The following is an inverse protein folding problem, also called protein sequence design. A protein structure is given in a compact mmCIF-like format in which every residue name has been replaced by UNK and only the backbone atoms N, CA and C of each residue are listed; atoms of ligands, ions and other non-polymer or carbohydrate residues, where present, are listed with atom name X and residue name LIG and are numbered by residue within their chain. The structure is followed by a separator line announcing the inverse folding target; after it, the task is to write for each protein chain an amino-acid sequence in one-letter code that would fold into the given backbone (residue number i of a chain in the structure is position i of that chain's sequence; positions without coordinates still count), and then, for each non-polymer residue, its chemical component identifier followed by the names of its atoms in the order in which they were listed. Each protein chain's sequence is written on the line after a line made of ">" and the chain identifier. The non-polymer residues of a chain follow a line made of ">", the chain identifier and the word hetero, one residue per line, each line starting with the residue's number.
data_IF_248419563113
#
_entry.id   IF_248419563113
#
_cell.length_a   1.000
_cell.length_b   1.000
_cell.length_c   1.000
_cell.angle_alpha   90.00
_cell.angle_beta   90.00
_cell.angle_gamma   90.00
#
_symmetry.space_group_name_H-M   'P 1'
#
loop_
_entity.id
_entity.type
_entity.pdbx_description
1 polymer ?
#
# COMPACT_ATOMS: atom_id res chain seq x y z
N UNK A 1 0.78 -5.88 11.10
CA UNK A 1 -0.41 -6.14 10.60
C UNK A 1 0.39 -7.40 9.86
N UNK A 2 -1.34 -8.13 9.62
CA UNK A 2 -1.25 -9.12 9.27
C UNK A 2 -1.68 -9.57 7.63
N UNK A 3 -1.58 -10.28 7.11
CA UNK A 3 -1.39 -10.04 5.25
C UNK A 3 -1.07 -11.47 4.72
N UNK A 4 -1.50 -12.02 3.65
CA UNK A 4 -0.77 -12.73 2.52
C UNK A 4 -0.73 -12.45 0.90
N UNK A 5 -0.02 -12.52 0.47
CA UNK A 5 -0.04 -12.63 -1.25
C UNK A 5 -0.75 -13.69 -1.70
N UNK A 6 -1.67 -13.46 -2.78
CA UNK A 6 -2.01 -14.79 -3.86
C UNK A 6 -2.30 -13.77 -5.04
N UNK A 7 -2.29 -15.08 -6.28
CA UNK A 7 -2.29 -14.20 -7.31
C UNK A 7 -4.07 -14.58 -7.59
N UNK A 8 -5.17 -13.71 -7.91
CA UNK A 8 -6.36 -13.46 -8.67
C UNK A 8 -6.15 -13.86 -10.51
N UNK A 9 -6.76 -14.86 -10.49
CA UNK A 9 -7.15 -15.60 -11.92
C UNK A 9 -8.70 -14.66 -12.51
N UNK A 10 -8.20 -14.24 -13.73
CA UNK A 10 -9.51 -13.77 -13.95
C UNK A 10 -9.99 -13.71 -15.41
N UNK A 11 -11.08 -13.96 -15.94
CA UNK A 11 -10.85 -13.79 -17.43
C UNK A 11 -11.34 -12.17 -17.91
N UNK A 12 -11.51 -11.58 -18.80
CA UNK A 12 -11.26 -10.37 -19.70
C UNK A 12 -13.09 -10.78 -19.61
N UNK A 13 -13.78 -9.56 -20.62
CA UNK A 13 -14.69 -9.34 -21.36
C UNK A 13 -14.55 -10.56 -23.01
N UNK A 14 -13.25 -10.56 -23.12
CA UNK A 14 -12.95 -10.88 -24.32
C UNK A 14 -12.18 -12.31 -24.22
N UNK A 15 -12.72 -13.22 -22.71
CA UNK A 15 -12.46 -14.35 -22.93
C UNK A 15 -10.62 -14.73 -22.27
N UNK A 16 -10.05 -13.66 -22.20
CA UNK A 16 -8.90 -13.52 -22.03
C UNK A 16 -8.31 -13.89 -20.70
N UNK A 17 -7.45 -15.09 -19.99
CA UNK A 17 -7.27 -14.89 -19.05
C UNK A 17 -5.95 -14.38 -18.54
N UNK A 18 -6.36 -13.45 -17.57
CA UNK A 18 -5.59 -12.48 -16.90
C UNK A 18 -5.49 -12.97 -15.47
N UNK A 19 -4.40 -12.61 -14.97
CA UNK A 19 -3.76 -12.61 -13.42
C UNK A 19 -2.87 -11.34 -13.04
N UNK A 20 -3.26 -11.21 -11.88
CA UNK A 20 -3.01 -10.01 -11.17
C UNK A 20 -2.54 -10.82 -9.54
N UNK A 21 -1.96 -9.81 -9.15
CA UNK A 21 -0.79 -10.21 -7.91
C UNK A 21 -2.45 -9.54 -6.87
N UNK A 22 -2.43 -9.70 -5.70
CA UNK A 22 -3.41 -9.50 -4.99
C UNK A 22 -2.30 -9.20 -3.59
N UNK A 23 -2.60 -8.73 -2.30
CA UNK A 23 -2.84 -8.68 -0.88
C UNK A 23 -4.15 -8.69 -0.17
N UNK A 24 -3.81 -9.75 0.77
CA UNK A 24 -5.19 -9.93 1.69
C UNK A 24 -4.83 -9.57 2.69
N UNK A 25 -5.30 -8.69 3.62
CA UNK A 25 -4.85 -8.11 4.37
C UNK A 25 -6.25 -8.15 6.15
N UNK A 26 -5.66 -8.58 6.33
CA UNK A 26 -6.41 -9.44 7.94
C UNK A 26 -7.12 -8.15 8.22
N UNK A 27 -8.93 -8.39 8.80
CA UNK A 27 -9.64 -7.00 8.90
C UNK A 27 -9.03 -4.99 9.14
N UNK A 28 -8.69 -5.27 7.48
CA UNK A 28 -8.39 -4.15 6.54
C UNK A 28 -9.20 -2.97 6.98
N UNK A 29 -10.32 -3.17 6.99
CA UNK A 29 -11.33 -2.09 7.24
C UNK A 29 -11.13 -1.56 8.52
N UNK A 30 -10.30 -2.06 9.81
CA UNK A 30 -9.90 -1.11 10.96
C UNK A 30 -8.90 0.00 10.04
N UNK A 31 -8.21 -0.09 9.13
CA UNK A 31 -7.28 0.83 8.77
C UNK A 31 -7.89 2.11 7.65
N UNK A 32 -9.86 1.94 7.80
CA UNK A 32 -10.39 2.74 6.66
C UNK A 32 -11.05 1.41 5.64
N UNK A 33 -12.23 2.07 5.56
CA UNK A 33 -13.24 1.00 4.88
C UNK A 33 -12.57 1.00 3.32
N UNK A 34 -11.84 2.18 3.00
CA UNK A 34 -11.13 1.42 1.14
C UNK A 34 -9.35 1.25 1.22
N UNK A 35 -9.03 1.08 2.32
CA UNK A 35 -7.31 0.76 2.77
C UNK A 35 -7.11 -0.74 1.86
N UNK A 36 -7.98 -1.84 1.43
CA UNK A 36 -7.48 -2.80 1.22
C UNK A 36 -7.50 -2.23 -0.23
N UNK A 37 -8.35 -1.87 -0.91
CA UNK A 37 -8.23 -1.43 -2.16
C UNK A 37 -7.21 -0.31 -3.04
N UNK A 38 -7.00 0.58 -2.10
CA UNK A 38 -5.98 1.10 -2.21
C UNK A 38 -4.92 0.56 -2.25
N UNK A 39 -4.53 -0.20 -1.29
CA UNK A 39 -2.97 -0.89 -1.80
C UNK A 39 -3.20 -1.97 -2.50
N UNK A 40 -4.09 -2.03 -2.86
CA UNK A 40 -3.82 -3.40 -4.15
C UNK A 40 -3.80 -2.96 -5.60
N UNK A 41 -4.30 -1.51 -5.44
CA UNK A 41 -4.82 -0.36 -6.74
C UNK A 41 -3.29 -0.42 -7.12
N UNK A 42 -2.16 0.05 -6.30
CA UNK A 42 -1.08 0.22 -6.39
C UNK A 42 -0.32 -0.53 -7.18
N UNK A 43 -0.94 -2.18 -7.24
CA UNK A 43 0.11 -3.06 -8.13
C UNK A 43 0.00 -3.18 -9.29
N UNK A 44 -0.43 -1.93 -9.46
CA UNK A 44 -0.39 -1.56 -11.22
C UNK A 44 0.91 -0.91 -11.80
N UNK A 45 1.58 0.06 -10.69
CA UNK A 45 2.47 0.83 -11.29
C UNK A 45 3.73 0.62 -10.17
N UNK A 46 4.04 -0.60 -10.43
CA UNK A 46 5.63 -1.14 -9.60
C UNK A 46 6.38 0.06 -9.17
N UNK A 47 7.13 0.58 -10.53
CA UNK A 47 8.00 1.48 -10.15
C UNK A 47 7.41 2.84 -9.06
N UNK A 48 6.27 3.03 -8.91
CA UNK A 48 5.80 3.48 -7.72
C UNK A 48 5.38 2.97 -6.55
N UNK A 49 5.29 1.67 -6.57
CA UNK A 49 5.55 0.90 -5.20
C UNK A 49 7.19 0.77 -4.94
N UNK A 50 8.17 0.64 -5.53
CA UNK A 50 9.59 1.14 -5.45
C UNK A 50 9.77 2.29 -4.80
N UNK A 51 9.13 3.15 -5.29
CA UNK A 51 9.44 4.73 -4.65
C UNK A 51 9.01 4.59 -3.44
N UNK A 52 7.89 4.26 -2.95
CA UNK A 52 7.16 4.30 -2.11
C UNK A 52 8.04 3.64 -0.57
N UNK A 53 8.43 2.61 -1.01
CA UNK A 53 9.60 1.57 0.20
C UNK A 53 10.30 2.24 -0.03
N UNK A 54 11.27 3.28 -0.91
CA UNK A 54 12.51 4.10 -0.67
C UNK A 54 12.05 5.42 0.30
N UNK A 55 11.22 6.10 0.01
CA UNK A 55 10.85 7.31 0.62
C UNK A 55 10.08 6.47 2.35
N UNK A 56 9.74 5.93 2.22
CA UNK A 56 9.54 5.08 4.04
C UNK A 56 11.34 4.68 4.98
N UNK A 57 12.28 4.00 3.50
CA UNK A 57 13.40 4.05 4.46
C UNK A 57 13.82 5.21 4.38
N UNK A 58 13.97 6.09 3.71
CA UNK A 58 14.28 7.52 4.25
C UNK A 58 13.71 7.93 5.42
N UNK A 59 12.60 8.17 5.60
CA UNK A 59 12.23 8.53 6.59
C UNK A 59 12.66 7.37 8.15
N UNK A 60 12.48 6.55 8.35
CA UNK A 60 13.74 5.26 9.36
C UNK A 60 14.85 5.09 9.00
N UNK A 61 15.60 6.29 8.44
CA UNK A 61 16.78 5.78 9.07
C UNK A 61 16.67 7.41 9.37
N UNK A 62 16.22 8.41 9.23
CA UNK A 62 16.35 10.03 9.65
C UNK A 62 17.04 10.51 8.57
N UNK A 63 17.10 10.40 7.19
CA UNK A 63 17.37 11.03 6.21
C UNK A 63 16.54 11.40 5.59
N UNK A 64 14.97 11.87 6.01
CA UNK A 64 14.03 13.06 6.00
C UNK A 64 13.44 12.28 7.22
N UNK A 65 12.64 13.64 7.66
CA UNK A 65 11.61 13.76 9.20
C UNK A 65 10.28 13.42 8.26
N UNK A 66 10.27 13.32 7.36
CA UNK A 66 8.79 13.45 6.72
C UNK A 66 8.43 12.54 5.57
N UNK A 67 7.71 12.22 5.22
CA UNK A 67 7.26 11.52 3.58
C UNK A 67 5.69 12.11 3.31
N UNK A 68 5.50 13.17 2.48
CA UNK A 68 4.19 13.15 2.71
C UNK A 68 3.10 12.46 1.86
N UNK A 69 3.12 11.11 1.84
CA UNK A 69 2.42 9.87 1.68
C UNK A 69 2.52 9.38 0.31
N UNK A 70 1.85 8.93 0.45
CA UNK A 70 1.16 7.25 -0.94
C UNK A 70 -0.29 7.09 -0.89
N UNK A 71 -0.66 6.95 -1.53
CA UNK A 71 -2.33 6.51 -1.44
C UNK A 71 -2.74 6.13 -3.34
N UNK A 72 -3.90 5.96 -3.63
CA UNK A 72 -4.19 6.00 -5.16
C UNK A 72 -5.19 6.88 -5.56
N UNK A 73 -6.57 6.75 -4.76
CA UNK A 73 -7.35 7.40 -5.27
C UNK A 73 -8.59 8.07 -3.80
N UNK A 74 -8.49 7.56 -2.97
CA UNK A 74 -9.19 7.98 -1.93
C UNK A 74 -8.34 8.17 -0.42
N UNK A 75 -7.48 7.57 -0.55
CA UNK A 75 -6.56 7.81 0.72
C UNK A 75 -5.05 8.02 0.29
N UNK A 76 -4.35 9.29 1.19
CA UNK A 76 -3.36 9.76 1.65
C UNK A 76 -2.48 8.86 2.74
N UNK A 77 -1.94 8.31 2.80
CA UNK A 77 -1.07 7.42 4.11
C UNK A 77 0.52 8.47 3.71
N UNK A 78 0.06 9.47 4.90
CA UNK A 78 1.35 10.19 5.20
C UNK A 78 2.38 9.52 6.24
N UNK A 79 3.47 9.42 6.32
CA UNK A 79 4.52 9.33 7.27
C UNK A 79 5.38 9.83 7.93
N UNK A 80 5.47 9.43 9.34
CA UNK A 80 6.52 10.12 9.88
C UNK A 80 7.52 9.20 10.80
N UNK A 81 8.17 9.60 11.45
CA UNK A 81 9.29 8.82 11.72
C UNK A 81 8.92 7.38 12.85
N UNK A 82 7.44 7.35 13.46
CA UNK A 82 6.60 6.75 14.20
C UNK A 82 5.62 6.26 13.86
N UNK A 83 5.01 6.79 12.93
CA UNK A 83 3.66 6.18 12.44
C UNK A 83 3.33 6.89 10.92
N UNK A 84 2.37 6.19 10.39
CA UNK A 84 1.47 6.42 9.14
C UNK A 84 0.11 7.02 9.71
N UNK A 85 -0.28 7.88 8.83
CA UNK A 85 -1.28 8.63 8.90
C UNK A 85 -2.28 8.40 7.79
N UNK A 86 -3.45 7.77 7.72
CA UNK A 86 -4.30 7.27 6.98
C UNK A 86 -5.51 8.39 6.59
N UNK A 87 -5.47 9.48 5.97
CA UNK A 87 -6.18 10.03 5.36
C UNK A 87 -7.27 10.06 4.38
N UNK A 88 -8.84 10.17 4.92
CA UNK A 88 -9.37 10.61 3.72
C UNK A 88 -9.74 11.71 2.87
N UNK A 89 -8.38 11.77 1.84
CA UNK A 89 -8.67 13.09 1.31
C UNK A 89 -10.34 14.24 0.91
N UNK A 90 -11.28 12.95 0.22
CA UNK A 90 -12.73 13.03 -0.02
C UNK A 90 -13.37 14.04 1.22
N UNK A 91 -12.82 13.27 2.48
CA UNK A 91 -14.04 13.85 3.39
C UNK A 91 -12.96 14.77 4.40
N UNK A 92 -12.29 15.76 3.94
CA UNK A 92 -11.55 16.85 4.24
C UNK A 92 -10.24 16.44 5.57
N UNK A 93 -9.89 15.51 4.80
CA UNK A 93 -8.54 14.91 5.44
C UNK A 93 -8.82 14.25 6.64
N UNK A 94 -9.88 13.71 6.75
CA UNK A 94 -10.35 12.68 8.33
C UNK A 94 -9.28 11.59 7.96
N UNK A 95 -8.78 11.65 9.26
CA UNK A 95 -7.73 10.14 9.73
C UNK A 95 -9.12 9.15 10.10
N UNK A 96 -8.44 8.45 9.11
CA UNK A 96 -9.40 7.06 9.14
C UNK A 96 -8.62 5.93 10.04
N UNK A 97 -7.06 5.62 9.77
CA UNK A 97 -6.80 5.16 11.19
C UNK A 97 -5.03 6.30 11.05
N UNK A 98 -4.70 5.60 12.36
CA UNK A 98 -2.97 5.66 12.26
C UNK A 98 -2.11 4.29 12.66
N UNK A 99 -1.17 4.21 12.05
CA UNK A 99 -0.70 2.81 11.91
C UNK A 99 0.89 3.20 12.35
N UNK A 100 1.43 2.24 13.21
CA UNK A 100 3.27 2.23 13.49
C UNK A 100 3.80 2.14 12.16
N UNK A 101 4.71 3.39 11.96
CA UNK A 101 5.15 3.32 10.30
C UNK A 101 5.96 1.77 9.97
N UNK A 102 6.13 0.82 10.85
CA UNK A 102 6.96 -0.43 10.58
C UNK A 102 5.96 -1.38 9.77
N UNK A 103 4.83 -1.47 10.83
CA UNK A 103 3.59 -2.36 10.02
C UNK A 103 3.89 -1.66 8.31
N UNK A 104 3.59 -0.51 8.64
CA UNK A 104 3.26 -0.36 6.59
C UNK A 104 4.82 -0.49 5.79
N UNK A 105 5.51 -0.15 6.51
CA UNK A 105 7.15 -0.42 5.87
C UNK A 105 6.87 -1.89 5.63
N UNK A 106 6.83 -2.72 6.62
CA UNK A 106 6.58 -4.49 6.16
C UNK A 106 5.89 -4.88 5.43
N UNK A 107 4.84 -4.09 4.91
CA UNK A 107 3.64 -4.25 4.04
C UNK A 107 4.29 -4.15 2.56
N UNK A 108 4.81 -2.79 2.59
CA UNK A 108 5.18 -2.06 1.04
C UNK A 108 6.41 -2.97 0.73
N UNK A 109 7.64 -3.21 1.62
CA UNK A 109 8.14 -4.08 1.73
C UNK A 109 8.29 -5.21 0.84
N UNK A 110 7.46 -6.47 1.99
CA UNK A 110 7.13 -7.42 1.33
C UNK A 110 6.60 -7.54 -0.11
N UNK A 111 5.62 -6.47 -0.56
CA UNK A 111 4.77 -6.51 -1.57
C UNK A 111 5.47 -6.05 -3.24
N UNK A 112 6.29 -4.90 -2.77
CA UNK A 112 7.36 -5.03 -3.43
C UNK A 112 7.66 -6.14 -4.23
N UNK A 113 8.35 -6.70 -3.26
CA UNK A 113 9.43 -8.02 -2.95
C UNK A 113 8.65 -8.71 -4.18
N UNK A 114 7.52 -9.07 -3.62
CA UNK A 114 6.11 -9.95 -4.16
C UNK A 114 5.72 -9.39 -5.97
N UNK A 115 5.53 -8.59 -6.21
CA UNK A 115 5.62 -7.66 -7.03
C UNK A 115 6.82 -7.54 -8.29
N UNK A 116 7.45 -8.02 -7.58
CA UNK A 116 9.06 -7.91 -8.45
C UNK A 116 9.59 -9.27 -9.13
N UNK A 117 8.71 -10.17 -8.03
CA UNK A 117 9.16 -11.74 -8.31
C UNK A 117 8.04 -12.23 -9.48
N UNK A 118 6.70 -11.38 -9.36
CA UNK A 118 5.29 -11.48 -10.19
C UNK A 118 6.01 -11.11 -12.12
N UNK A 119 6.45 -10.19 -11.88
CA UNK A 119 6.96 -9.40 -12.43
C UNK A 119 8.34 -9.50 -14.19
N UNK A 120 8.81 -10.85 -13.23
CA UNK A 120 10.53 -10.82 -13.81
C UNK A 120 9.98 -12.02 -15.02
#
# INVERSE_FOLDING_TARGET
>A
MKYSFNIHKYLTPTGLKKERPIIDIDNSSQYGWYFYDEINNLSSDFDYVEEIVEKIEDVLSGKTDFYEGFGFELYMIECDREKAVVKNIFEDDKVEAIIPIQEVYELMRDWRDYLRDFYK
#
